data_IF_686674458437
#
_entry.id   IF_686674458437
#
_cell.length_a   1.000
_cell.length_b   1.000
_cell.length_c   1.000
_cell.angle_alpha   90.00
_cell.angle_beta   90.00
_cell.angle_gamma   90.00
#
_symmetry.space_group_name_H-M   'P 1'
#
loop_
_entity.id
_entity.type
_entity.pdbx_description
1 polymer ?
#
# COMPACT_ATOMS: atom_id res chain seq x y z
N UNK A 1 -0.55 3.58 -5.09
CA UNK A 1 -1.28 3.19 -4.13
C UNK A 1 0.36 3.40 -2.98
N UNK A 2 -0.27 4.13 -1.15
CA UNK A 2 0.68 3.95 -0.39
C UNK A 2 0.51 2.87 0.73
N UNK A 3 2.02 2.28 1.00
CA UNK A 3 1.78 0.78 1.70
C UNK A 3 2.43 1.35 2.84
N UNK A 4 2.09 0.85 4.39
CA UNK A 4 3.37 0.68 5.24
C UNK A 4 4.40 0.54 5.24
N UNK A 5 5.49 0.48 5.79
CA UNK A 5 6.33 0.14 6.13
C UNK A 5 6.39 -0.36 7.12
N UNK A 6 5.66 -0.80 8.37
CA UNK A 6 5.86 -0.89 9.56
C UNK A 6 5.12 -2.28 9.93
N UNK A 7 5.63 -3.07 10.50
CA UNK A 7 5.85 -4.26 10.29
C UNK A 7 5.41 -5.48 12.13
N UNK A 8 5.29 -4.23 13.05
CA UNK A 8 5.45 -5.05 14.25
C UNK A 8 3.54 -4.27 15.04
N UNK A 9 3.10 -4.57 15.59
CA UNK A 9 1.85 -5.00 16.37
C UNK A 9 2.07 -4.30 17.84
N UNK A 10 2.54 -2.97 17.46
CA UNK A 10 3.22 -2.27 19.18
C UNK A 10 3.47 -3.41 20.07
N UNK A 11 3.81 -3.08 21.34
CA UNK A 11 4.77 -3.56 22.00
C UNK A 11 4.06 -5.74 22.18
N UNK A 12 3.24 -5.87 21.55
CA UNK A 12 2.67 -7.24 21.49
C UNK A 12 3.69 -8.49 21.32
N UNK A 13 4.47 -7.91 20.57
CA UNK A 13 5.39 -9.21 19.97
C UNK A 13 4.72 -9.98 18.31
N UNK A 14 3.75 -9.85 18.24
CA UNK A 14 3.30 -10.05 17.16
C UNK A 14 3.51 -9.23 15.55
N UNK A 15 3.95 -9.69 14.53
CA UNK A 15 4.11 -9.30 13.39
C UNK A 15 2.79 -8.38 12.90
N UNK A 16 2.39 -7.29 11.83
CA UNK A 16 1.88 -6.17 11.22
C UNK A 16 2.05 -6.39 9.77
N UNK A 17 1.52 -5.25 9.37
CA UNK A 17 1.84 -4.79 7.77
C UNK A 17 0.46 -4.03 7.20
N UNK A 18 0.47 -3.82 5.92
CA UNK A 18 -0.60 -4.14 4.84
C UNK A 18 -1.42 -5.21 4.99
N UNK A 19 -3.40 -5.01 5.35
CA UNK A 19 -3.55 -6.05 4.51
C UNK A 19 -3.65 -6.93 3.43
N UNK A 20 -3.66 -7.66 3.28
CA UNK A 20 -3.40 -8.50 1.18
C UNK A 20 -4.75 -7.95 0.44
N UNK A 21 -5.97 -8.01 1.14
CA UNK A 21 -6.91 -7.96 0.02
C UNK A 21 -7.05 -6.60 0.00
N UNK A 22 -7.23 -5.49 0.86
CA UNK A 22 -7.07 -4.23 0.87
C UNK A 22 -6.18 -3.44 -0.24
N UNK A 23 -4.81 -4.31 -0.34
CA UNK A 23 -3.94 -3.75 -1.41
C UNK A 23 -4.47 -4.50 -2.63
N UNK A 24 -4.67 -5.78 -2.85
CA UNK A 24 -4.56 -6.65 -4.15
C UNK A 24 -6.26 -6.22 -4.58
N UNK A 25 -7.43 -6.16 -4.10
CA UNK A 25 -8.53 -6.03 -4.55
C UNK A 25 -8.61 -4.60 -5.65
N UNK A 26 -8.64 -3.70 -4.88
CA UNK A 26 -8.03 -2.31 -5.61
C UNK A 26 -7.10 -2.24 -6.93
N UNK A 27 -6.05 -2.85 -6.53
CA UNK A 27 -5.00 -2.64 -7.38
C UNK A 27 -5.38 -2.99 -8.02
N UNK A 28 -6.33 -4.72 -9.02
CA UNK A 28 -6.83 -5.38 -9.74
C UNK A 28 -7.81 -4.48 -10.21
N UNK A 29 -8.80 -4.27 -9.68
CA UNK A 29 -9.47 -2.70 -9.91
C UNK A 29 -8.81 -1.37 -10.65
N UNK A 30 -8.36 -1.05 -10.39
CA UNK A 30 -7.47 0.36 -11.10
C UNK A 30 -6.80 -0.57 -12.47
N UNK A 31 -5.80 -1.49 -12.27
CA UNK A 31 -4.92 -1.56 -13.05
C UNK A 31 -5.67 -2.28 -14.68
N UNK A 32 -6.84 -3.40 -14.14
CA UNK A 32 -7.90 -3.53 -15.23
C UNK A 32 -8.72 -2.53 -16.08
N UNK A 33 -9.01 -1.34 -15.31
CA UNK A 33 -9.11 -0.33 -15.66
C UNK A 33 -8.55 0.95 -16.81
N UNK A 34 -6.98 0.20 -17.12
CA UNK A 34 -6.35 0.40 -17.59
C UNK A 34 -5.04 1.95 -17.10
N UNK A 35 -5.65 2.17 -15.69
CA UNK A 35 -4.82 2.83 -14.63
C UNK A 35 -3.00 2.52 -14.42
N UNK A 36 -2.54 3.61 -14.75
CA UNK A 36 -0.86 3.87 -14.49
C UNK A 36 -1.04 3.82 -12.94
N UNK A 37 -0.46 2.15 -11.99
CA UNK A 37 -0.25 2.05 -10.70
C UNK A 37 1.10 2.15 -10.45
N UNK A 38 1.50 3.38 -9.49
CA UNK A 38 2.89 3.26 -9.15
C UNK A 38 2.56 2.91 -7.14
N UNK A 39 3.80 2.18 -6.82
CA UNK A 39 3.43 1.75 -5.44
C UNK A 39 4.58 2.30 -5.12
N UNK A 40 4.25 3.01 -3.27
CA UNK A 40 4.96 3.91 -2.64
C UNK A 40 5.09 2.95 -1.19
N UNK A 41 5.80 3.50 -0.57
CA UNK A 41 5.97 2.73 0.95
C UNK A 41 7.21 4.11 1.62
N UNK A 42 6.84 4.61 2.88
CA UNK A 42 7.52 5.40 3.51
C UNK A 42 9.35 4.80 3.77
N UNK A 43 9.43 3.75 3.65
CA UNK A 43 10.89 3.01 3.62
C UNK A 43 11.51 2.27 2.40
N UNK A 44 10.39 2.63 1.13
CA UNK A 44 10.88 1.84 0.00
C UNK A 44 10.69 0.69 0.14
N UNK A 45 11.33 -0.15 -1.31
CA UNK A 45 11.76 -1.64 -1.19
C UNK A 45 9.98 -2.49 -1.05
N UNK A 46 10.06 -3.77 -0.29
CA UNK A 46 8.97 -4.67 0.11
C UNK A 46 8.38 -4.14 1.30
N UNK A 47 7.32 -3.76 1.37
CA UNK A 47 6.16 -3.40 2.31
C UNK A 47 5.48 -4.50 3.26
N UNK A 48 5.76 -4.78 4.66
CA UNK A 48 5.60 -5.82 5.52
C UNK A 48 4.04 -6.07 5.26
N UNK A 49 3.99 -7.42 5.08
CA UNK A 49 2.06 -7.84 5.09
C UNK A 49 1.87 -8.38 6.51
N UNK A 50 1.04 -7.99 6.80
CA UNK A 50 0.07 -8.52 7.99
C UNK A 50 -0.07 -9.90 7.70
N UNK A 51 0.89 -10.85 8.46
CA UNK A 51 0.18 -12.78 8.23
C UNK A 51 -1.07 -12.91 8.25
N UNK A 52 -1.70 -12.32 8.98
CA UNK A 52 -3.17 -12.50 9.29
C UNK A 52 -4.03 -12.71 7.79
N UNK A 53 -3.46 -11.43 7.25
CA UNK A 53 -4.50 -11.34 5.82
C UNK A 53 -4.29 -12.46 4.53
N UNK A 54 -2.51 -13.09 5.07
CA UNK A 54 -2.22 -14.01 3.93
C UNK A 54 -3.21 -15.32 4.54
N UNK A 55 -3.82 -15.56 5.05
CA UNK A 55 -4.51 -16.94 6.12
C UNK A 55 -5.22 -17.67 4.70
N UNK A 56 -6.00 -18.83 4.82
CA UNK A 56 -6.51 -19.18 3.97
C UNK A 56 -7.76 -18.75 3.35
N UNK A 57 -8.10 -18.76 4.85
CA UNK A 57 -9.82 -17.98 5.07
C UNK A 57 -9.76 -16.64 4.55
N UNK A 58 -9.05 -16.10 4.86
CA UNK A 58 -8.55 -14.54 3.94
C UNK A 58 -8.18 -14.69 2.94
N UNK A 59 -8.21 -15.36 1.83
CA UNK A 59 -7.78 -15.80 0.76
C UNK A 59 -9.23 -15.38 -0.58
N UNK A 60 -9.11 -14.32 -0.78
CA UNK A 60 -10.03 -13.93 -2.24
C UNK A 60 -9.66 -14.23 -3.70
N UNK A 61 -10.25 -13.67 -4.68
CA UNK A 61 -9.99 -14.14 -6.62
C UNK A 61 -8.72 -13.20 -6.40
N UNK A 62 -8.65 -11.91 -5.90
CA UNK A 62 -7.74 -11.04 -6.33
C UNK A 62 -6.51 -11.25 -5.36
N UNK A 63 -6.28 -11.70 -4.42
CA UNK A 63 -5.39 -12.38 -3.65
C UNK A 63 -4.94 -13.36 -4.06
N UNK A 64 -5.24 -14.28 -4.72
CA UNK A 64 -4.95 -15.79 -5.60
C UNK A 64 -4.09 -15.11 -6.85
N UNK A 65 -4.63 -14.28 -7.28
CA UNK A 65 -4.66 -13.61 -8.68
C UNK A 65 -2.97 -12.98 -8.82
N UNK A 66 -2.87 -12.20 -6.80
CA UNK A 66 -1.51 -11.62 -6.47
C UNK A 66 -0.46 -12.73 -6.70
N UNK A 67 -0.58 -13.90 -6.23
CA UNK A 67 0.08 -14.98 -6.03
C UNK A 67 1.11 -15.15 -7.15
N UNK A 68 -0.14 -15.31 -8.31
CA UNK A 68 0.37 -16.00 -9.57
C UNK A 68 0.63 -14.78 -10.67
N UNK A 69 0.91 -13.54 -10.10
CA UNK A 69 0.81 -11.91 -10.89
C UNK A 69 2.51 -11.69 -10.97
N UNK A 70 3.50 -12.74 -11.02
CA UNK A 70 4.67 -12.08 -11.25
C UNK A 70 5.39 -10.57 -11.25
N UNK A 71 4.41 -9.79 -12.13
CA UNK A 71 4.53 -8.17 -12.23
C UNK A 71 4.29 -8.00 -11.31
N UNK A 72 2.83 -7.65 -10.51
CA UNK A 72 2.30 -7.29 -9.35
C UNK A 72 2.98 -7.39 -8.43
N UNK A 73 3.93 -8.81 -7.80
CA UNK A 73 4.87 -9.24 -7.30
C UNK A 73 6.40 -8.22 -7.26
N UNK A 74 6.59 -8.06 -8.64
CA UNK A 74 8.23 -7.45 -8.56
C UNK A 74 7.54 -6.15 -8.44
N UNK A 75 6.37 -5.20 -8.93
CA UNK A 75 6.15 -4.19 -8.32
C UNK A 75 5.86 -3.92 -6.77
N UNK A 76 5.25 -4.68 -6.23
CA UNK A 76 5.10 -4.54 -4.57
C UNK A 76 6.39 -4.72 -3.81
N UNK A 77 7.25 -5.47 -4.75
CA UNK A 77 9.36 -5.71 -3.77
C UNK A 77 9.82 -4.78 -4.03
N UNK A 78 9.37 -3.74 -5.30
CA UNK A 78 10.19 -2.54 -4.89
C UNK A 78 9.51 -1.37 -5.66
N UNK A 79 8.59 -0.94 -3.92
CA UNK A 79 7.82 0.34 -3.67
C UNK A 79 8.68 1.73 -3.79
N UNK A 80 8.45 2.16 -4.68
CA UNK A 80 8.97 3.81 -4.34
C UNK A 80 8.94 4.10 -2.95
N UNK A 81 10.55 4.60 -2.25
CA UNK A 81 10.45 5.95 -1.15
C UNK A 81 9.36 6.76 -1.26
N UNK A 82 8.64 7.08 -0.27
CA UNK A 82 7.47 8.08 -0.43
C UNK A 82 7.89 9.13 -0.35
N UNK A 83 9.16 8.91 0.40
CA UNK A 83 9.91 10.80 -0.25
C UNK A 83 10.27 11.57 -1.16
N UNK A 84 10.16 10.35 -2.00
CA UNK A 84 10.68 9.97 -3.44
C UNK A 84 9.42 10.64 -4.65
N UNK A 85 8.19 10.58 -3.79
CA UNK A 85 6.63 11.01 -4.37
C UNK A 85 6.48 12.52 -5.17
N UNK A 86 6.52 13.04 -6.34
CA UNK A 86 6.08 14.15 -6.82
C UNK A 86 4.57 14.10 -6.99
N UNK A 87 3.55 14.29 -5.81
CA UNK A 87 2.02 14.45 -6.09
C UNK A 87 1.74 15.05 -7.40
N UNK A 88 2.32 15.68 -8.12
CA UNK A 88 1.96 16.44 -9.35
C UNK A 88 1.49 15.45 -10.79
N UNK A 89 2.60 14.52 -10.41
CA UNK A 89 2.52 13.45 -11.23
C UNK A 89 1.49 12.52 -11.36
N UNK A 90 0.22 12.31 -10.45
CA UNK A 90 -0.64 11.57 -10.64
C UNK A 90 -2.24 12.05 -10.29
N UNK A 91 -3.01 11.41 -10.85
CA UNK A 91 -4.37 12.22 -10.28
C UNK A 91 -4.49 11.38 -9.06
N UNK A 92 -4.56 10.78 -8.58
CA UNK A 92 -5.61 9.60 -7.36
C UNK A 92 -4.08 9.44 -6.55
N UNK A 93 -4.77 9.45 -5.02
CA UNK A 93 -3.67 8.41 -3.89
C UNK A 93 -4.94 7.71 -3.40
N UNK A 94 -4.12 6.41 -3.12
CA UNK A 94 -5.05 5.62 -2.26
C UNK A 94 -4.23 4.89 -1.66
N UNK A 95 -4.60 4.42 -0.04
CA UNK A 95 -4.12 4.01 1.19
C UNK A 95 -4.44 2.39 1.11
N UNK A 96 -4.39 1.68 1.14
CA UNK A 96 -4.26 0.17 1.62
C UNK A 96 -4.40 -0.01 3.20
N UNK A 97 -5.16 -0.69 3.70
CA UNK A 97 -5.50 -0.53 5.43
C UNK A 97 -4.37 -1.97 5.69
N UNK A 98 -4.85 -2.05 7.51
CA UNK A 98 -4.34 -3.09 7.88
C UNK A 98 -3.57 -2.38 8.79
N UNK A 99 -3.02 -3.05 10.30
CA UNK A 99 -3.00 -1.72 11.46
C UNK A 99 -1.54 -1.37 10.89
N UNK A 100 -0.31 -1.87 10.46
CA UNK A 100 0.76 -1.17 10.47
C UNK A 100 0.72 0.54 10.31
N UNK A 101 -0.05 0.98 9.19
CA UNK A 101 -0.59 2.62 9.21
C UNK A 101 -0.64 2.96 10.60
N UNK A 102 -0.89 2.64 11.08
CA UNK A 102 -1.21 3.32 12.89
C UNK A 102 0.36 3.60 13.37
N UNK A 103 1.42 3.37 12.48
CA UNK A 103 2.51 3.60 13.53
C UNK A 103 3.42 4.62 12.09
N UNK A 104 3.40 4.36 10.84
CA UNK A 104 4.21 5.08 10.32
C UNK A 104 3.42 5.80 9.34
N UNK A 105 2.40 5.77 8.27
CA UNK A 105 1.30 6.25 7.50
C UNK A 105 0.56 7.91 8.48
N UNK A 106 0.28 7.30 9.54
CA UNK A 106 -0.37 8.52 10.58
C UNK A 106 0.39 9.89 10.92
N UNK A 107 2.00 9.05 10.68
CA UNK A 107 2.98 10.35 11.81
C UNK A 107 3.98 10.65 10.58
N UNK A 108 3.70 10.15 9.61
CA UNK A 108 4.91 10.84 8.52
C UNK A 108 4.04 12.02 7.58
N UNK A 109 5.41 12.68 8.00
CA UNK A 109 5.21 14.18 6.86
C UNK A 109 4.91 14.41 5.78
N UNK A 110 5.68 13.30 4.92
CA UNK A 110 5.40 12.94 3.95
C UNK A 110 3.72 12.36 3.37
N UNK A 111 3.53 11.63 3.93
CA UNK A 111 1.91 11.13 3.97
C UNK A 111 0.82 11.87 4.20
N UNK A 112 1.42 13.29 5.37
CA UNK A 112 0.60 14.23 5.22
C UNK A 112 0.57 15.08 4.04
N UNK A 113 1.82 15.59 3.83
CA UNK A 113 1.85 16.16 2.91
C UNK A 113 0.98 15.91 1.62
N UNK A 114 1.36 14.42 1.15
CA UNK A 114 0.61 13.99 -0.27
C UNK A 114 -1.09 14.35 0.21
N UNK A 115 -1.78 14.19 1.08
CA UNK A 115 -3.15 13.99 1.23
C UNK A 115 -3.74 15.20 1.47
N UNK A 116 -2.82 16.12 1.63
CA UNK A 116 -3.11 17.70 1.89
C UNK A 116 -2.78 18.57 0.43
N UNK A 117 -2.23 17.78 0.07
CA UNK A 117 -1.96 18.41 -1.90
C UNK A 117 -3.25 17.68 -2.34
N UNK A 118 -3.27 16.62 -2.16
CA UNK A 118 -4.41 16.01 -3.09
C UNK A 118 -5.41 16.85 -2.79
N UNK A 119 -6.07 16.89 -1.49
CA UNK A 119 -7.43 17.36 -1.04
C UNK A 119 -7.11 19.03 -1.55
N UNK A 120 -6.00 19.89 -1.59
CA UNK A 120 -5.87 20.80 -2.18
C UNK A 120 -6.51 21.16 -3.13
N UNK A 121 -6.01 20.23 -3.99
CA UNK A 121 -6.07 20.66 -5.52
C UNK A 121 -7.60 19.68 -6.21
N UNK A 122 -8.35 19.35 -5.05
CA UNK A 122 -10.03 18.62 -5.68
C UNK A 122 -9.49 17.17 -6.18
N UNK A 123 -8.14 16.59 -6.10
CA UNK A 123 -7.84 15.54 -6.57
C UNK A 123 -8.42 14.24 -5.48
N UNK A 124 -8.85 13.22 -5.78
CA UNK A 124 -9.34 12.03 -5.20
C UNK A 124 -7.71 11.32 -4.07
#
# INVERSE_FOLDING_TARGET
>A
MILTSHDELGDTGDKTGFWLEEFAAPYYVLTDAGMDVTLASPAGGQPPLDPKSDSEDAQTESTRRLEDDAGAQEALANTTELSAIDPDDFDAVFYPGGHGPMWDLAESEDSRRLIETFARSDRP
#
